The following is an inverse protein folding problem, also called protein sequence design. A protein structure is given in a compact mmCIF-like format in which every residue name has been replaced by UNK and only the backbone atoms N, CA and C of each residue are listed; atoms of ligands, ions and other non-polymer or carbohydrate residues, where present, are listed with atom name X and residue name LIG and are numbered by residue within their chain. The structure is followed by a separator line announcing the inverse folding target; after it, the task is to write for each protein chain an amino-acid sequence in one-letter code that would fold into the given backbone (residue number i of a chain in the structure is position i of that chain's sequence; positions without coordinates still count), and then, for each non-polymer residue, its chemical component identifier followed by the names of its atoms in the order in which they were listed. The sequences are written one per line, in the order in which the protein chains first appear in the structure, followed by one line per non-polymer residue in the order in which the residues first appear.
data_IF_817257880603
#
_entry.id   IF_817257880603
#
_cell.length_a   1.000
_cell.length_b   1.000
_cell.length_c   1.000
_cell.angle_alpha   90.00
_cell.angle_beta   90.00
_cell.angle_gamma   90.00
#
_symmetry.space_group_name_H-M   'P 1'
#
loop_
_entity.id
_entity.type
_entity.pdbx_description
1 polymer ?
#
# COMPACT_ATOMS: atom_id res chain seq x y z
N UNK A 1 -34.22 -27.25 -44.37
CA UNK A 1 -33.62 -25.82 -44.84
C UNK A 1 -32.93 -25.35 -43.19
N UNK A 2 -32.24 -25.29 -42.83
CA UNK A 2 -31.63 -25.03 -41.56
C UNK A 2 -31.38 -23.75 -41.10
N UNK A 3 -31.86 -23.16 -40.13
CA UNK A 3 -32.10 -21.72 -39.70
C UNK A 3 -30.75 -21.33 -38.45
N UNK A 4 -29.83 -21.23 -38.94
CA UNK A 4 -29.21 -20.70 -37.62
C UNK A 4 -29.23 -19.68 -37.08
N UNK A 5 -29.36 -20.26 -35.65
CA UNK A 5 -29.42 -19.06 -34.42
C UNK A 5 -28.74 -17.87 -34.65
N UNK A 6 -28.82 -16.75 -33.51
CA UNK A 6 -28.13 -15.78 -33.62
C UNK A 6 -26.91 -16.06 -33.07
N UNK A 7 -25.66 -15.33 -32.80
CA UNK A 7 -24.24 -15.72 -32.47
C UNK A 7 -24.13 -15.17 -31.12
N UNK A 8 -23.50 -15.88 -30.27
CA UNK A 8 -23.26 -15.31 -29.16
C UNK A 8 -22.20 -14.03 -29.51
N UNK A 9 -23.00 -13.09 -28.46
CA UNK A 9 -21.84 -11.58 -28.32
C UNK A 9 -20.67 -12.05 -27.54
N UNK A 10 -19.27 -12.31 -28.70
CA UNK A 10 -18.17 -11.78 -28.26
C UNK A 10 -18.25 -10.56 -27.39
N UNK A 11 -17.47 -11.04 -26.00
CA UNK A 11 -16.82 -9.78 -25.22
C UNK A 11 -16.13 -9.16 -25.82
N UNK A 12 -16.39 -7.64 -25.90
CA UNK A 12 -15.17 -6.89 -26.31
C UNK A 12 -14.48 -6.92 -25.42
N UNK A 13 -12.96 -7.16 -26.53
CA UNK A 13 -11.46 -7.24 -26.12
C UNK A 13 -11.29 -5.42 -25.04
N UNK A 14 -10.58 -5.34 -24.04
CA UNK A 14 -10.79 -3.96 -23.74
C UNK A 14 -9.50 -2.98 -24.87
N UNK A 15 -10.18 -1.65 -25.13
CA UNK A 15 -9.49 -0.57 -25.97
C UNK A 15 -8.36 -0.82 -25.23
N UNK A 16 -6.94 -0.83 -25.80
CA UNK A 16 -5.81 -0.82 -25.40
C UNK A 16 -5.22 0.39 -24.55
N UNK A 17 -5.52 0.79 -23.08
CA UNK A 17 -4.80 1.88 -22.50
C UNK A 17 -6.66 2.13 -21.69
N UNK A 18 -7.66 0.92 -21.58
CA UNK A 18 -8.63 0.69 -20.54
C UNK A 18 -8.71 0.02 -19.23
N UNK A 19 -7.64 -1.00 -19.71
CA UNK A 19 -7.38 -2.34 -18.31
C UNK A 19 -6.93 -1.31 -17.22
N UNK A 20 -7.60 -2.23 -16.17
CA UNK A 20 -7.38 -1.94 -14.34
C UNK A 20 -5.92 -1.59 -14.54
N UNK A 21 -5.19 -2.11 -14.82
CA UNK A 21 -3.62 -1.29 -14.44
C UNK A 21 -3.91 -0.13 -14.64
N UNK A 22 -3.75 0.39 -15.51
CA UNK A 22 -4.03 1.73 -16.46
C UNK A 22 -4.64 2.55 -15.55
N UNK A 23 -5.99 2.24 -15.26
CA UNK A 23 -6.84 3.16 -14.71
C UNK A 23 -6.48 3.17 -12.94
N UNK A 24 -6.36 2.04 -12.50
CA UNK A 24 -5.56 2.39 -10.79
C UNK A 24 -4.07 3.24 -11.39
N UNK A 25 -2.87 3.03 -11.72
CA UNK A 25 -2.69 4.63 -12.01
C UNK A 25 -2.60 5.13 -12.25
N UNK A 26 -3.67 5.81 -13.38
CA UNK A 26 -3.93 7.04 -13.70
C UNK A 26 -4.65 7.49 -12.79
N UNK A 27 -5.85 7.32 -11.88
CA UNK A 27 -6.86 7.45 -11.51
C UNK A 27 -6.35 7.74 -9.84
N UNK A 28 -5.29 6.96 -9.35
CA UNK A 28 -4.55 7.46 -7.97
C UNK A 28 -3.48 7.76 -7.81
N UNK A 29 -3.08 8.38 -9.14
CA UNK A 29 -1.59 9.07 -9.10
C UNK A 29 -1.28 10.50 -8.23
N UNK A 30 -2.92 11.43 -7.81
CA UNK A 30 -2.56 12.42 -7.24
C UNK A 30 -2.60 12.42 -6.25
N UNK A 31 -3.54 11.07 -5.55
CA UNK A 31 -2.98 10.79 -4.14
C UNK A 31 -1.83 9.76 -3.61
N UNK A 32 -1.60 8.86 -4.53
CA UNK A 32 -0.16 8.23 -4.40
C UNK A 32 1.31 9.98 -4.00
N UNK A 33 0.97 11.05 -5.52
CA UNK A 33 1.47 12.02 -5.78
C UNK A 33 2.10 12.57 -4.04
N UNK A 34 0.39 13.24 -3.79
CA UNK A 34 0.39 13.50 -2.10
C UNK A 34 0.91 12.91 -0.97
N UNK A 35 0.67 11.68 -0.84
CA UNK A 35 1.45 10.31 -0.04
C UNK A 35 3.06 10.50 -0.04
N UNK A 36 3.41 10.19 -1.37
CA UNK A 36 5.09 10.38 -1.31
C UNK A 36 6.01 11.70 -0.83
N UNK A 37 5.13 12.76 -1.53
CA UNK A 37 5.48 14.03 -0.70
C UNK A 37 5.64 14.50 1.14
N UNK A 38 4.84 13.30 1.48
CA UNK A 38 4.90 13.63 3.16
C UNK A 38 6.51 13.05 3.31
N UNK A 39 6.44 11.95 2.24
CA UNK A 39 8.17 11.13 3.19
C UNK A 39 9.01 11.02 2.49
N UNK A 40 8.91 12.67 1.40
CA UNK A 40 10.01 12.47 0.54
C UNK A 40 11.61 12.26 1.33
N UNK A 41 11.31 13.36 2.42
CA UNK A 41 12.95 13.97 3.44
C UNK A 41 13.44 12.48 3.38
N UNK A 42 13.22 11.43 3.94
CA UNK A 42 13.45 9.96 4.56
C UNK A 42 14.83 9.84 3.86
N UNK A 43 15.69 9.90 4.71
CA UNK A 43 17.32 9.29 4.25
C UNK A 43 17.81 10.81 3.76
N UNK A 44 17.54 11.66 4.08
CA UNK A 44 18.39 13.23 3.67
C UNK A 44 19.08 13.76 5.22
N UNK A 45 20.34 14.00 4.70
CA UNK A 45 21.41 14.26 5.68
C UNK A 45 20.54 15.20 7.01
N UNK A 46 19.42 15.98 7.00
CA UNK A 46 18.74 16.86 7.47
C UNK A 46 17.03 16.55 8.01
N UNK A 47 17.14 14.88 7.49
CA UNK A 47 15.23 14.36 7.72
C UNK A 47 15.40 13.63 8.77
N UNK A 48 16.50 13.08 9.39
CA UNK A 48 16.67 12.77 10.18
C UNK A 48 15.94 11.76 10.72
N UNK A 49 15.83 11.11 11.80
CA UNK A 49 15.36 9.28 12.67
C UNK A 49 13.91 9.84 12.66
N UNK A 50 13.35 11.04 12.05
CA UNK A 50 11.85 11.38 12.90
C UNK A 50 11.44 11.09 11.58
N UNK A 51 11.42 11.29 10.44
CA UNK A 51 10.71 11.48 9.54
C UNK A 51 10.88 9.51 9.19
N UNK A 52 11.55 8.84 9.60
CA UNK A 52 11.47 7.65 9.42
C UNK A 52 10.22 6.82 10.44
N UNK A 53 10.65 7.52 11.45
CA UNK A 53 9.87 6.67 12.69
C UNK A 53 8.19 7.35 12.63
N UNK A 54 8.12 8.50 11.82
CA UNK A 54 6.78 8.78 11.49
C UNK A 54 6.05 8.13 10.23
N UNK A 55 6.90 7.76 9.74
CA UNK A 55 6.50 6.38 8.35
C UNK A 55 6.19 5.29 8.82
N UNK A 56 7.02 4.64 9.95
CA UNK A 56 6.78 3.74 10.49
C UNK A 56 5.75 3.81 11.47
N UNK A 57 5.49 4.42 12.40
CA UNK A 57 4.01 4.67 13.19
C UNK A 57 2.77 4.64 12.26
N UNK A 58 2.68 5.23 10.59
CA UNK A 58 1.26 5.55 10.03
C UNK A 58 1.60 3.96 9.44
N UNK A 59 2.71 3.91 8.76
CA UNK A 59 2.34 2.25 8.37
C UNK A 59 1.56 0.90 9.01
N UNK A 60 2.68 0.72 10.61
CA UNK A 60 2.15 0.21 11.39
C UNK A 60 0.68 0.30 12.02
N UNK A 61 0.04 1.27 11.72
CA UNK A 61 -0.81 1.68 12.24
C UNK A 61 -2.13 1.50 11.45
N UNK A 62 -1.99 1.62 9.90
CA UNK A 62 -2.63 1.36 8.54
C UNK A 62 -2.59 -0.12 8.78
N UNK A 63 -1.12 -0.41 8.54
CA UNK A 63 -1.21 -2.10 7.89
C UNK A 63 -2.37 -3.14 9.27
N UNK A 64 -2.11 -2.50 10.46
CA UNK A 64 -3.22 -3.30 11.43
C UNK A 64 -4.39 -2.77 11.21
N UNK A 65 -4.63 -1.90 10.38
CA UNK A 65 -6.34 -1.96 10.81
C UNK A 65 -6.72 -2.80 9.10
N UNK A 66 -6.06 -2.61 7.94
CA UNK A 66 -5.97 -3.15 7.19
C UNK A 66 -5.97 -4.73 6.45
N UNK A 67 -4.64 -5.38 7.11
CA UNK A 67 -4.48 -6.51 6.78
C UNK A 67 -5.03 -7.75 7.04
N UNK A 68 -5.76 -7.42 8.41
CA UNK A 68 -7.21 -8.46 8.77
C UNK A 68 -8.47 -8.80 7.61
N UNK A 69 -8.56 -7.22 7.24
CA UNK A 69 -9.97 -7.34 6.34
C UNK A 69 -9.43 -7.99 5.10
N UNK A 70 -8.40 -8.09 4.45
CA UNK A 70 -7.89 -8.42 3.46
C UNK A 70 -7.62 -9.94 3.35
N UNK A 71 -6.89 -10.60 4.98
CA UNK A 71 -6.90 -11.82 5.13
C UNK A 71 -8.57 -12.63 4.96
N UNK A 72 -9.41 -11.57 5.26
CA UNK A 72 -11.08 -12.15 5.17
C UNK A 72 -11.19 -11.95 4.19
N UNK A 73 -11.16 -11.21 3.06
CA UNK A 73 -11.88 -11.24 2.01
C UNK A 73 -11.64 -11.79 1.17
N UNK A 74 -10.52 -13.17 1.24
CA UNK A 74 -10.04 -13.97 0.46
C UNK A 74 -9.34 -13.80 -0.73
N UNK A 75 -9.21 -12.68 -1.14
CA UNK A 75 -8.44 -12.21 -2.15
C UNK A 75 -7.03 -13.07 -2.74
N UNK A 76 -6.57 -12.99 -1.34
CA UNK A 76 -4.81 -13.91 -1.71
C UNK A 76 -5.28 -15.40 -2.09
N UNK A 77 -6.68 -15.85 -2.12
CA UNK A 77 -6.91 -17.47 -3.07
C UNK A 77 -6.47 -17.06 -4.20
N UNK A 78 -6.19 -15.96 -4.95
CA UNK A 78 -6.34 -15.83 -6.31
C UNK A 78 -4.66 -15.42 -6.52
N UNK A 79 -3.60 -14.97 -5.37
CA UNK A 79 -2.86 -14.60 -5.54
C UNK A 79 -1.89 -14.73 -4.56
N UNK A 80 -1.05 -16.18 -5.18
CA UNK A 80 0.06 -16.94 -5.06
C UNK A 80 0.12 -16.78 -3.25
N UNK A 81 1.57 -16.59 -3.03
CA UNK A 81 1.50 -17.01 -1.08
C UNK A 81 0.77 -15.52 -0.17
N UNK A 82 -0.08 -15.36 -0.14
CA UNK A 82 -1.18 -14.47 0.76
C UNK A 82 -0.05 -13.87 1.64
N UNK A 83 0.69 -15.17 2.67
CA UNK A 83 1.34 -14.93 3.83
C UNK A 83 2.57 -13.94 3.83
N UNK A 84 3.19 -14.26 2.73
CA UNK A 84 4.10 -12.85 2.39
C UNK A 84 3.65 -11.59 2.06
N UNK A 85 2.46 -11.60 1.81
CA UNK A 85 1.66 -9.68 1.89
C UNK A 85 1.92 -9.31 3.04
N UNK A 86 1.82 -9.81 4.07
CA UNK A 86 1.75 -8.89 5.25
C UNK A 86 2.61 -8.38 5.94
N UNK A 87 2.80 -6.92 6.08
CA UNK A 87 4.05 -6.76 6.99
C UNK A 87 3.87 -6.02 8.13
N UNK A 88 2.51 -5.92 8.73
CA UNK A 88 2.05 -5.41 9.91
C UNK A 88 3.36 -5.55 10.98
N UNK A 89 3.45 -7.17 11.36
CA UNK A 89 4.29 -7.82 12.24
C UNK A 89 5.59 -7.39 11.93
N UNK A 90 5.91 -7.05 10.84
CA UNK A 90 7.48 -6.21 10.50
C UNK A 90 7.22 -5.10 11.17
N UNK A 91 6.82 -4.14 11.19
CA UNK A 91 6.48 -2.72 11.79
C UNK A 91 6.73 -3.18 13.03
N UNK A 92 5.49 -3.38 13.59
CA UNK A 92 5.40 -3.88 15.01
C UNK A 92 6.63 -4.05 15.87
N UNK A 93 7.47 -4.82 15.16
CA UNK A 93 8.41 -5.31 16.10
C UNK A 93 9.63 -3.82 15.80
N UNK A 94 9.93 -3.13 14.56
CA UNK A 94 10.64 -2.02 14.28
C UNK A 94 10.37 -1.07 15.28
N UNK A 95 8.96 -0.72 15.83
CA UNK A 95 8.78 0.54 16.55
C UNK A 95 8.96 -0.05 18.02
N UNK A 96 8.52 -1.44 18.19
CA UNK A 96 9.25 -1.78 19.76
C UNK A 96 10.85 -1.71 19.61
N UNK A 97 11.59 -2.04 19.12
CA UNK A 97 12.98 -1.80 18.84
C UNK A 97 13.48 -0.58 19.02
N UNK A 98 12.82 0.50 18.06
CA UNK A 98 12.90 2.11 18.49
C UNK A 98 11.91 2.95 19.41
N UNK A 99 11.39 2.09 20.02
CA UNK A 99 10.59 2.66 21.39
C UNK A 99 10.10 3.36 20.85
N UNK A 100 9.60 3.78 19.79
CA UNK A 100 8.24 4.45 19.19
C UNK A 100 6.64 3.84 19.61
N UNK A 101 6.23 5.23 20.32
CA UNK A 101 4.94 5.04 20.61
C UNK A 101 3.57 4.47 19.15
N UNK A 102 2.78 3.64 19.46
CA UNK A 102 2.04 3.38 18.18
C UNK A 102 0.66 4.70 18.38
N UNK A 103 0.16 5.33 17.22
CA UNK A 103 -1.03 5.65 17.21
C UNK A 103 -2.22 5.38 17.15
N UNK A 104 -3.40 5.47 17.59
CA UNK A 104 -4.78 5.01 16.76
C UNK A 104 -4.92 5.53 15.68
N UNK A 105 -5.65 4.93 14.54
CA UNK A 105 -6.05 5.34 13.74
C UNK A 105 -7.84 5.01 13.34
N UNK A 106 -8.58 5.66 13.10
CA UNK A 106 -10.14 5.45 12.75
C UNK A 106 -10.22 3.75 12.53
N UNK A 107 -11.26 3.13 12.31
CA UNK A 107 -11.52 1.72 11.30
C UNK A 107 -11.43 1.87 10.18
N UNK A 108 -10.58 1.19 9.27
CA UNK A 108 -10.64 1.22 7.79
C UNK A 108 -12.34 1.01 7.16
N UNK A 109 -12.19 2.24 6.41
CA UNK A 109 -13.98 2.37 5.64
C UNK A 109 -14.53 1.49 5.22
N UNK A 110 -13.57 0.61 4.79
CA UNK A 110 -14.15 -1.08 3.72
C UNK A 110 -13.85 -2.31 5.04
N UNK A 111 -15.24 -2.45 5.83
CA UNK A 111 -14.99 -3.19 6.98
C UNK A 111 -15.24 -4.69 6.66
N UNK A 112 -15.46 -4.86 5.03
CA UNK A 112 -15.69 -5.90 4.43
C UNK A 112 -15.74 -5.99 2.91
N UNK A 113 -14.15 -5.77 2.23
CA UNK A 113 -14.69 -5.39 0.93
C UNK A 113 -15.14 -6.96 0.29
N UNK A 114 -15.80 -6.53 -1.10
CA UNK A 114 -15.42 -7.42 -1.66
C UNK A 114 -14.13 -7.45 -2.42
N UNK A 115 -14.01 -8.44 -3.62
CA UNK A 115 -13.15 -8.92 -3.83
C UNK A 115 -12.08 -7.60 -4.93
N UNK A 116 -13.25 -7.00 -5.46
CA UNK A 116 -12.74 -5.74 -6.23
C UNK A 116 -11.98 -4.90 -5.52
N UNK A 117 -12.29 -4.57 -4.45
CA UNK A 117 -12.19 -3.70 -3.72
C UNK A 117 -10.79 -4.15 -2.69
N UNK A 118 -10.88 -5.65 -2.45
CA UNK A 118 -9.58 -5.77 -2.10
C UNK A 118 -8.30 -5.86 -2.98
N UNK A 119 -8.68 -6.15 -4.19
CA UNK A 119 -7.64 -5.51 -5.31
C UNK A 119 -7.21 -4.37 -4.98
N UNK A 120 -8.36 -3.48 -5.06
CA UNK A 120 -7.90 -1.90 -5.06
C UNK A 120 -6.75 -1.26 -3.77
N UNK A 121 -7.52 -2.03 -2.52
CA UNK A 121 -6.51 -2.12 -1.69
C UNK A 121 -5.20 -3.12 -1.87
N UNK A 122 -4.84 -3.58 -2.15
CA UNK A 122 -3.66 -4.29 -2.67
C UNK A 122 -2.77 -4.14 -2.93
N UNK A 123 -3.36 -3.07 -4.32
CA UNK A 123 -2.68 -2.60 -5.16
C UNK A 123 -2.08 -1.78 -4.23
N UNK A 124 -2.53 -0.48 -3.94
CA UNK A 124 -1.84 0.37 -2.70
C UNK A 124 -0.74 -0.22 -1.92
N UNK A 125 -1.13 -2.00 -0.90
CA UNK A 125 -0.20 -2.46 -0.48
C UNK A 125 1.40 -2.63 -1.53
N UNK A 126 0.99 -3.86 -2.15
CA UNK A 126 1.98 -4.23 -2.98
C UNK A 126 2.55 -3.00 -3.75
N UNK A 127 2.15 -1.81 -4.46
CA UNK A 127 3.29 -0.44 -4.84
C UNK A 127 4.02 0.39 -3.59
N UNK A 128 3.68 -0.15 -2.53
CA UNK A 128 4.76 1.22 -1.30
C UNK A 128 5.88 0.19 -0.89
N UNK A 129 5.72 -1.29 -1.78
CA UNK A 129 7.17 -1.92 -1.61
C UNK A 129 8.18 -1.35 -2.43
N UNK A 130 8.01 -0.35 -3.50
CA UNK A 130 8.80 -0.19 -4.13
C UNK A 130 9.47 0.88 -3.47
N UNK A 131 8.49 2.17 -3.08
CA UNK A 131 9.27 2.87 -2.22
C UNK A 131 10.28 2.49 -0.87
N UNK A 132 9.31 1.54 0.33
CA UNK A 132 10.10 0.60 0.91
C UNK A 132 11.09 0.24 0.85
N UNK A 133 11.82 -0.35 -0.53
CA UNK A 133 13.24 -0.63 -0.99
C UNK A 133 14.19 0.77 -1.34
N UNK A 134 13.62 1.72 -1.73
CA UNK A 134 14.20 3.31 -2.23
C UNK A 134 14.64 3.83 -0.87
N UNK A 135 13.71 3.54 0.26
CA UNK A 135 13.95 4.11 1.79
C UNK A 135 15.02 3.41 2.15
N UNK A 136 15.02 2.15 2.27
CA UNK A 136 16.08 1.34 2.70
C UNK A 136 17.31 1.57 2.36
N UNK A 137 17.34 1.45 0.61
CA UNK A 137 19.08 1.96 0.54
C UNK A 137 19.17 3.52 0.83
N UNK A 138 18.17 4.53 0.99
CA UNK A 138 18.86 5.73 1.50
C UNK A 138 18.94 5.63 3.25
N UNK A 139 18.36 4.63 3.81
CA UNK A 139 19.04 4.62 5.44
C UNK A 139 20.36 4.08 4.96
N UNK A 140 21.06 3.02 4.38
CA UNK A 140 21.94 2.43 4.35
C UNK A 140 22.85 2.81 3.82
N UNK A 141 22.60 3.90 3.19
CA UNK A 141 23.47 4.96 2.37
C UNK A 141 23.94 5.62 3.57
N UNK A 142 23.34 6.40 4.34
CA UNK A 142 23.53 7.25 5.25
C UNK A 142 24.57 6.72 6.62
N UNK A 143 23.99 5.05 6.99
CA UNK A 143 24.57 4.14 7.83
C UNK A 143 26.21 4.38 7.51
N UNK A 144 26.18 4.12 6.40
CA UNK A 144 28.02 4.14 5.70
C UNK A 144 28.46 5.45 5.82
N UNK A 145 28.11 7.12 5.64
CA UNK A 145 28.40 8.06 5.68
C UNK A 145 29.02 8.44 7.28
N UNK A 146 28.80 7.48 8.18
CA UNK A 146 29.65 7.60 9.58
C UNK A 146 28.45 7.89 10.03
N UNK A 147 27.39 7.82 9.91
CA UNK A 147 25.86 7.99 10.89
C UNK A 147 25.02 7.08 11.89
N UNK A 148 25.99 6.61 12.77
CA UNK A 148 25.41 5.39 13.30
C UNK A 148 23.54 5.45 13.67
N UNK A 149 23.13 4.45 12.93
CA UNK A 149 21.18 5.00 13.61
C UNK A 149 20.99 3.72 13.85
N UNK A 150 20.46 3.62 15.02
CA UNK A 150 19.59 3.10 15.84
C UNK A 150 18.29 2.45 15.30
N UNK A 151 18.69 2.47 13.76
CA UNK A 151 16.86 2.37 12.91
C UNK A 151 16.53 0.87 12.75
N UNK A 152 15.68 0.46 13.22
CA UNK A 152 15.47 -0.87 12.89
C UNK A 152 15.11 -0.69 11.52
N UNK A 153 15.30 -1.86 10.80
CA UNK A 153 14.56 -1.90 9.03
C UNK A 153 13.57 -3.12 8.80
N UNK A 154 13.49 -3.90 10.00
CA UNK A 154 13.02 -4.94 9.42
C UNK A 154 11.56 -5.09 8.60
N UNK A 155 10.73 -4.14 8.75
CA UNK A 155 9.48 -3.37 7.56
C UNK A 155 9.98 -3.78 6.19
N UNK A 156 11.25 -2.45 6.15
CA UNK A 156 11.67 -2.28 4.97
C UNK A 156 11.83 -3.56 4.41
N UNK A 157 13.04 -4.01 4.88
CA UNK A 157 13.61 -5.62 4.56
C UNK A 157 12.43 -6.60 3.92
N UNK A 158 10.96 -6.65 4.91
CA UNK A 158 9.82 -7.81 4.21
C UNK A 158 9.37 -6.76 3.08
N UNK A 159 9.74 -5.95 1.77
CA UNK A 159 9.43 -5.42 1.11
C UNK A 159 9.49 -6.77 -0.15
N UNK A 160 10.39 -7.62 -0.06
CA UNK A 160 10.43 -8.43 -0.66
C UNK A 160 10.65 -7.87 -2.31
N UNK A 161 10.61 -9.21 -3.36
CA UNK A 161 11.08 -9.24 -4.72
C UNK A 161 9.91 -8.44 -5.55
N UNK A 162 10.59 -7.25 -6.23
CA UNK A 162 9.82 -6.52 -7.07
C UNK A 162 8.66 -7.28 -8.24
N UNK A 163 9.08 -8.66 -8.43
CA UNK A 163 8.21 -9.33 -9.27
C UNK A 163 6.77 -9.57 -9.11
N UNK A 164 6.89 -9.34 -7.24
CA UNK A 164 5.61 -9.70 -6.79
C UNK A 164 4.74 -9.11 -7.35
N UNK A 165 4.71 -7.43 -7.23
CA UNK A 165 3.68 -6.77 -8.21
C UNK A 165 3.51 -6.81 -9.16
N UNK A 166 4.49 -6.81 -9.95
CA UNK A 166 3.90 -7.92 -11.33
C UNK A 166 2.71 -8.43 -11.45
N UNK A 167 4.06 -9.89 -11.17
CA UNK A 167 2.76 -10.98 -11.08
C UNK A 167 1.07 -10.55 -10.09
N UNK A 168 1.44 -9.82 -8.95
CA UNK A 168 -0.39 -9.46 -8.77
C UNK A 168 -1.15 -8.64 -9.54
N UNK A 169 -0.08 -7.30 -10.19
CA UNK A 169 -1.06 -6.71 -11.76
C UNK A 169 -1.66 -7.52 -12.41
N UNK A 170 -1.26 -8.95 -12.86
CA UNK A 170 -1.48 -9.89 -14.00
C UNK A 170 -2.57 -10.25 -14.26
N UNK A 171 -2.69 -10.80 -12.46
CA UNK A 171 -3.80 -11.77 -12.10
C UNK A 171 -4.88 -10.52 -11.79
N UNK A 172 -4.49 -9.44 -11.30
CA UNK A 172 -5.79 -8.45 -11.22
C UNK A 172 -6.42 -8.10 -12.34
N UNK A 173 -5.70 -7.69 -13.18
CA UNK A 173 -6.24 -7.41 -14.94
C UNK A 173 -7.45 -8.80 -15.04
N UNK A 174 -7.19 -10.01 -14.34
CA UNK A 174 -7.89 -10.88 -15.16
C UNK A 174 -8.95 -11.46 -14.18
N UNK A 175 -8.37 -11.01 -13.18
CA UNK A 175 -9.91 -11.07 -11.91
C UNK A 175 -10.69 -9.92 -11.97
N UNK A 176 -10.83 -8.52 -12.19
CA UNK A 176 -11.52 -7.49 -12.28
C UNK A 176 -11.39 -7.36 -13.86
N UNK A 177 -12.42 -7.79 -14.25
CA UNK A 177 -12.62 -7.85 -15.86
C UNK A 177 -13.77 -6.98 -16.39
N UNK A 178 -14.83 -6.57 -15.63
CA UNK A 178 -15.97 -5.74 -15.49
C UNK A 178 -15.45 -4.04 -15.47
N UNK A 179 -16.00 -3.47 -16.04
CA UNK A 179 -16.01 -1.39 -15.43
C UNK A 179 -16.63 -1.49 -14.17
N UNK A 180 -17.46 -1.99 -13.62
CA UNK A 180 -17.99 -1.82 -12.26
C UNK A 180 -17.52 -2.39 -11.43
N UNK A 181 -16.88 -3.63 -11.90
CA UNK A 181 -15.76 -3.86 -10.59
C UNK A 181 -14.45 -3.08 -10.44
N UNK A 182 -14.02 -2.71 -12.09
CA UNK A 182 -12.42 -1.50 -11.90
C UNK A 182 -12.93 -0.35 -11.25
N UNK A 183 -14.16 0.00 -11.60
CA UNK A 183 -14.41 1.50 -10.64
C UNK A 183 -14.10 1.16 -9.49
N UNK A 184 -14.62 0.10 -8.57
CA UNK A 184 -14.89 -0.27 -7.09
C UNK A 184 -13.49 -0.33 -6.38
N UNK A 185 -12.22 -1.16 -7.35
CA UNK A 185 -10.92 -1.23 -7.34
C UNK A 185 -10.55 0.14 -7.06
N UNK A 186 -10.71 1.24 -8.27
CA UNK A 186 -9.66 2.26 -8.37
C UNK A 186 -10.60 2.94 -7.17
N UNK A 187 -12.09 2.91 -6.53
CA UNK A 187 -11.95 3.95 -5.53
C UNK A 187 -11.95 3.03 -3.89
N UNK A 188 -11.79 2.06 -3.92
CA UNK A 188 -10.90 1.28 -2.99
C UNK A 188 -9.67 1.66 -2.88
N UNK A 189 -8.65 1.65 -3.99
CA UNK A 189 -7.30 2.41 -3.90
C UNK A 189 -7.25 3.71 -3.36
N UNK A 190 -7.87 4.55 -3.55
CA UNK A 190 -7.81 5.78 -3.28
C UNK A 190 -8.85 5.84 -1.86
N UNK A 191 -9.54 5.59 -1.21
CA UNK A 191 -9.99 5.32 -0.34
C UNK A 191 -8.95 5.01 1.10
N UNK A 192 -7.61 3.85 0.37
CA UNK A 192 -6.64 3.32 0.75
C UNK A 192 -5.95 4.53 1.21
N UNK A 193 -5.07 5.41 -0.30
CA UNK A 193 -4.88 6.68 0.18
C UNK A 193 -5.11 7.45 0.92
N UNK A 194 -6.07 8.13 1.45
CA UNK A 194 -7.30 8.59 1.98
C UNK A 194 -6.65 8.52 3.60
N UNK A 195 -6.94 7.46 3.80
CA UNK A 195 -6.91 6.63 5.14
C UNK A 195 -5.49 6.62 5.39
N UNK A 196 -4.13 6.16 4.67
CA UNK A 196 -2.52 6.61 5.03
C UNK A 196 -2.34 8.39 5.23
N UNK A 197 -3.01 9.29 4.38
CA UNK A 197 -2.72 10.22 4.49
C UNK A 197 -3.67 10.99 5.92
N UNK A 198 -4.63 10.54 6.11
CA UNK A 198 -5.00 10.93 7.65
C UNK A 198 -4.61 10.77 8.91
N UNK A 199 -4.22 9.17 8.69
CA UNK A 199 -2.89 8.58 9.63
C UNK A 199 -1.60 9.61 9.49
N UNK A 200 -0.91 10.21 8.68
CA UNK A 200 -0.03 10.82 8.84
C UNK A 200 -0.45 12.51 9.88
N UNK A 201 -1.40 12.66 8.99
CA UNK A 201 -2.28 14.07 9.86
C UNK A 201 -2.27 13.73 11.45
N UNK A 202 -2.85 11.78 11.69
CA UNK A 202 -2.49 11.92 13.34
C UNK A 202 -1.39 12.04 13.86
N UNK A 203 -0.56 11.41 13.24
CA UNK A 203 0.90 11.46 13.65
C UNK A 203 1.51 12.66 13.89
N UNK A 204 1.34 13.62 12.86
CA UNK A 204 2.00 14.89 12.76
C UNK A 204 1.15 15.34 14.18
N UNK A 205 -0.22 15.48 14.31
CA UNK A 205 -0.80 16.56 15.63
C UNK A 205 -0.01 15.71 16.94
N UNK A 206 0.26 14.06 16.83
CA UNK A 206 1.11 13.52 18.02
C UNK A 206 2.23 13.96 18.15
N UNK A 207 2.75 13.91 17.76
CA UNK A 207 4.31 14.98 17.60
C UNK A 207 4.44 16.04 17.68
N UNK A 208 3.46 16.90 16.98
CA UNK A 208 3.65 18.50 17.98
C UNK A 208 2.85 18.57 19.09
N UNK A 209 1.83 17.32 19.72
CA UNK A 209 1.41 17.97 20.91
C UNK A 209 2.08 17.82 22.20
N UNK A 210 3.59 16.65 21.68
CA UNK A 210 4.86 16.53 22.38
C UNK A 210 5.97 17.01 22.93
N UNK A 211 5.90 18.25 21.81
CA UNK A 211 6.89 19.47 22.02
C UNK A 211 6.55 20.73 22.76
N UNK A 212 5.68 20.83 23.27
CA UNK A 212 4.54 21.84 24.27
C UNK A 212 4.81 21.11 25.21
N UNK A 213 5.84 21.01 26.02
CA UNK A 213 5.74 20.94 27.26
C UNK A 213 7.44 21.21 28.03
#
# INVERSE_FOLDING_TARGET
MFDPSPAATRGQEPEPGTGLRHRLRLETRLAHERLDAGFARIGEPDGGGGDYARFLIVNEACLGAIEPLLAASGVFRHFGDGAAAFRHEAARRDLAAMKLRPIVVSPFPLPRPSIAEAVGVTYVLEGSRLGARLILKRLRAAEEDGKPSAIATSFLEAAGQPTRFRAFLDAAEMLVATGADSDRAVDAANRTFDYFLEAMRTADRAQNGMRVI
#
